data_IF_275665396369
#
_entry.id   IF_275665396369
#
_cell.length_a   1.000
_cell.length_b   1.000
_cell.length_c   1.000
_cell.angle_alpha   90.00
_cell.angle_beta   90.00
_cell.angle_gamma   90.00
#
_symmetry.space_group_name_H-M   'P 1'
#
loop_
_entity.id
_entity.type
_entity.pdbx_description
1 polymer ?
#
# COMPACT_ATOMS: atom_id res chain seq x y z
N UNK A 1 -52.84 12.18 -34.80
CA UNK A 1 -52.10 11.46 -35.50
C UNK A 1 -50.70 11.75 -34.00
N UNK A 2 -50.39 10.42 -33.63
CA UNK A 2 -49.25 10.09 -32.93
C UNK A 2 -48.29 11.22 -31.56
N UNK A 3 -48.70 11.61 -30.93
CA UNK A 3 -46.95 12.56 -29.77
C UNK A 3 -45.96 10.73 -29.70
N UNK A 4 -44.89 11.45 -30.23
CA UNK A 4 -43.39 10.61 -30.16
C UNK A 4 -42.68 10.99 -29.36
N UNK A 5 -42.99 11.08 -27.84
CA UNK A 5 -42.28 11.26 -26.76
C UNK A 5 -41.14 10.32 -26.81
N UNK A 6 -39.86 10.84 -27.48
CA UNK A 6 -38.39 10.15 -26.91
C UNK A 6 -37.89 9.96 -25.62
N UNK A 7 -38.35 9.26 -25.12
CA UNK A 7 -37.49 9.01 -23.44
C UNK A 7 -36.14 8.55 -24.30
N UNK A 8 -35.34 9.51 -23.88
CA UNK A 8 -33.86 9.48 -23.96
C UNK A 8 -32.99 8.50 -22.20
N UNK A 9 -33.09 6.97 -22.40
CA UNK A 9 -32.35 6.47 -21.54
C UNK A 9 -31.04 6.78 -21.16
N UNK A 10 -30.89 7.95 -20.29
CA UNK A 10 -29.57 8.20 -19.50
C UNK A 10 -28.89 6.61 -19.71
N UNK A 11 -28.03 6.05 -20.03
CA UNK A 11 -26.61 5.32 -19.71
C UNK A 11 -25.71 6.15 -18.17
N UNK A 12 -26.20 6.06 -17.45
CA UNK A 12 -25.38 5.96 -15.73
C UNK A 12 -24.57 4.80 -16.65
N UNK A 13 -23.42 5.64 -16.78
CA UNK A 13 -21.53 5.34 -16.60
C UNK A 13 -21.51 5.35 -15.23
N UNK A 14 -21.89 4.38 -14.51
CA UNK A 14 -21.28 3.73 -13.18
C UNK A 14 -19.75 3.87 -13.03
N UNK A 15 -19.06 5.14 -12.47
CA UNK A 15 -17.88 5.66 -12.46
C UNK A 15 -17.11 4.06 -12.10
N UNK A 16 -16.35 3.57 -13.31
CA UNK A 16 -15.26 2.16 -12.66
C UNK A 16 -14.26 3.11 -11.73
N UNK A 17 -14.62 2.92 -10.54
CA UNK A 17 -13.51 3.03 -9.76
C UNK A 17 -12.35 3.62 -10.34
N UNK A 18 -11.73 4.46 -10.57
CA UNK A 18 -10.23 4.40 -10.89
C UNK A 18 -9.42 3.38 -9.78
N UNK A 19 -8.75 2.68 -10.37
CA UNK A 19 -8.00 1.65 -9.83
C UNK A 19 -6.85 3.02 -8.73
N UNK A 20 -6.65 3.16 -7.61
CA UNK A 20 -6.38 3.88 -6.93
C UNK A 20 -4.66 4.18 -7.14
N UNK A 21 -4.00 4.98 -6.95
CA UNK A 21 -2.50 4.72 -7.44
C UNK A 21 -1.60 4.07 -6.40
N UNK A 22 -0.62 3.31 -7.12
CA UNK A 22 -0.17 2.13 -6.44
C UNK A 22 1.27 2.77 -6.08
N UNK A 23 1.80 2.61 -4.97
CA UNK A 23 3.24 3.11 -4.26
C UNK A 23 3.76 1.59 -3.59
N UNK A 24 5.23 2.46 -3.81
CA UNK A 24 6.25 1.65 -3.10
C UNK A 24 7.31 2.25 -1.91
N UNK A 25 6.85 1.57 -1.14
CA UNK A 25 7.52 2.33 0.00
C UNK A 25 9.04 1.54 0.63
N UNK A 26 9.70 1.40 0.03
CA UNK A 26 11.33 1.10 0.05
C UNK A 26 11.83 0.71 1.36
N UNK A 27 12.71 -0.54 1.99
CA UNK A 27 13.18 -0.48 2.97
C UNK A 27 14.64 0.28 3.00
N UNK A 28 14.61 1.63 3.63
CA UNK A 28 15.91 2.26 4.04
C UNK A 28 16.05 2.68 4.73
N UNK A 29 17.67 3.50 5.37
CA UNK A 29 17.48 3.60 6.85
C UNK A 29 16.54 5.01 6.88
N UNK A 30 15.98 5.72 6.42
CA UNK A 30 14.74 6.68 6.41
C UNK A 30 13.60 6.29 6.54
N UNK A 31 13.16 5.14 6.28
CA UNK A 31 11.45 4.32 6.02
C UNK A 31 11.62 3.73 6.83
N UNK A 32 12.58 2.85 7.66
CA UNK A 32 12.48 1.65 8.87
C UNK A 32 12.70 1.81 10.18
N UNK A 33 12.03 1.34 10.72
CA UNK A 33 12.12 1.46 12.47
C UNK A 33 12.72 0.23 12.90
N UNK A 34 13.07 -0.06 14.37
CA UNK A 34 13.15 -1.34 14.51
C UNK A 34 13.20 -1.23 16.29
N UNK A 35 11.98 -2.05 16.60
CA UNK A 35 11.76 -2.44 18.20
C UNK A 35 11.12 -1.62 18.57
N UNK A 36 10.38 -0.75 17.96
CA UNK A 36 9.64 0.19 18.46
C UNK A 36 8.44 0.80 17.86
N UNK A 37 7.48 1.04 18.59
CA UNK A 37 6.63 2.49 17.44
C UNK A 37 6.49 3.45 18.44
N UNK A 38 6.19 4.79 17.64
CA UNK A 38 6.40 5.94 18.25
C UNK A 38 5.44 6.87 17.75
N UNK A 39 4.27 7.37 18.00
CA UNK A 39 2.68 7.84 17.11
C UNK A 39 3.44 9.21 17.17
N UNK A 40 4.59 9.67 17.88
CA UNK A 40 5.26 10.79 17.29
C UNK A 40 6.03 10.99 15.78
N UNK A 41 6.60 9.91 15.82
CA UNK A 41 7.47 9.42 14.35
C UNK A 41 6.75 10.24 13.17
N UNK A 42 7.42 11.37 12.53
CA UNK A 42 6.77 11.66 10.99
C UNK A 42 6.33 10.67 10.03
N UNK A 43 5.49 10.45 9.30
CA UNK A 43 5.01 9.58 8.37
C UNK A 43 6.30 9.54 7.36
N UNK A 44 6.40 8.37 6.57
CA UNK A 44 7.66 7.64 5.90
C UNK A 44 6.65 7.72 4.65
N UNK A 45 5.00 7.44 4.18
CA UNK A 45 4.52 7.65 2.92
C UNK A 45 3.44 8.26 3.76
N UNK A 46 2.65 8.81 2.64
CA UNK A 46 1.04 9.54 3.08
C UNK A 46 0.21 9.29 1.62
N UNK A 47 -0.35 9.04 1.54
CA UNK A 47 -1.35 8.07 0.60
C UNK A 47 -2.79 8.60 0.57
N UNK A 48 -3.10 8.60 -0.74
CA UNK A 48 -4.81 8.91 -0.75
C UNK A 48 -5.59 7.54 -0.24
N UNK A 49 -7.26 7.81 -0.21
CA UNK A 49 -7.74 6.27 0.25
C UNK A 49 -7.90 5.82 -1.01
N UNK A 50 -8.18 4.62 -1.05
CA UNK A 50 -7.75 3.85 -2.46
C UNK A 50 -6.83 3.36 -3.02
N UNK A 51 -5.71 4.14 -2.73
CA UNK A 51 -4.42 3.74 -3.07
C UNK A 51 -3.61 2.33 -2.44
N UNK A 52 -2.75 1.74 -3.30
CA UNK A 52 -1.97 0.66 -3.00
C UNK A 52 -0.66 0.54 -2.24
N UNK A 53 -0.10 -0.02 -1.96
CA UNK A 53 1.34 0.05 -0.88
C UNK A 53 1.50 -1.50 -1.16
N UNK A 54 2.80 -1.35 -2.03
CA UNK A 54 3.89 -2.33 -1.90
C UNK A 54 4.98 -2.19 -0.79
N UNK A 55 5.09 -2.77 0.33
CA UNK A 55 5.92 -2.34 1.49
C UNK A 55 6.86 -3.53 1.47
N UNK A 56 8.14 -2.84 0.74
CA UNK A 56 9.38 -3.78 1.58
C UNK A 56 9.81 -3.55 3.15
N UNK A 57 9.96 -4.96 2.95
CA UNK A 57 10.82 -5.21 5.01
C UNK A 57 11.72 -6.41 4.84
N UNK A 58 12.56 -6.19 5.72
CA UNK A 58 13.66 -6.50 6.41
C UNK A 58 13.37 -7.70 7.53
N UNK A 59 13.96 -8.54 7.34
CA UNK A 59 14.32 -10.02 8.28
C UNK A 59 15.21 -8.98 9.84
N UNK A 60 14.64 -9.31 10.49
CA UNK A 60 15.25 -8.50 11.88
C UNK A 60 16.35 -8.81 12.02
N UNK A 61 16.94 -9.83 11.66
CA UNK A 61 18.30 -10.51 12.23
C UNK A 61 18.92 -10.82 11.02
N UNK A 62 18.63 -9.78 9.68
CA UNK A 62 19.51 -9.67 8.05
C UNK A 62 19.93 -11.20 7.81
N UNK A 63 19.31 -12.39 8.31
CA UNK A 63 19.64 -13.48 7.45
C UNK A 63 20.92 -14.34 8.53
N UNK A 64 21.08 -13.70 9.43
CA UNK A 64 21.97 -14.71 10.97
C UNK A 64 21.68 -15.64 11.16
N UNK A 65 19.97 -15.88 11.23
CA UNK A 65 19.40 -17.50 11.66
C UNK A 65 19.32 -17.78 10.33
N UNK A 66 20.22 -18.97 10.60
CA UNK A 66 20.47 -20.15 9.63
C UNK A 66 20.23 -21.62 9.74
N UNK A 67 20.19 -22.43 9.31
CA UNK A 67 20.35 -23.79 9.69
C UNK A 67 21.81 -24.42 10.08
N UNK A 68 22.22 -24.39 11.02
CA UNK A 68 23.70 -25.29 11.50
C UNK A 68 24.54 -24.00 11.87
N UNK A 69 23.66 -22.68 12.08
CA UNK A 69 24.27 -21.55 12.75
C UNK A 69 23.82 -21.88 14.27
N UNK A 70 25.46 -21.95 15.28
CA UNK A 70 24.82 -22.39 16.74
C UNK A 70 24.62 -20.84 17.43
N UNK A 71 23.84 -20.64 18.29
CA UNK A 71 23.51 -19.11 18.89
C UNK A 71 24.63 -17.94 19.17
N UNK A 72 24.93 -19.12 19.75
CA UNK A 72 26.37 -18.34 20.37
C UNK A 72 27.34 -17.43 19.00
N UNK A 73 26.91 -17.80 18.25
CA UNK A 73 27.96 -16.59 16.48
C UNK A 73 26.28 -16.41 15.62
N UNK A 74 25.67 -16.02 16.28
CA UNK A 74 24.07 -14.74 16.01
C UNK A 74 23.88 -13.64 17.04
#
# INVERSE_FOLDING_TARGET
>A
MRSFFFAAFALSAAAASAAGKHHVLKATPETVQWGWLDPKEPPKLTIGSGDTVSVETLLHARDQITTGVPMEKI
#
